data_IF_040462076127
#
_entry.id   IF_040462076127
#
_cell.length_a   1.000
_cell.length_b   1.000
_cell.length_c   1.000
_cell.angle_alpha   90.00
_cell.angle_beta   90.00
_cell.angle_gamma   90.00
#
_symmetry.space_group_name_H-M   'P 1'
#
loop_
_entity.id
_entity.type
_entity.pdbx_description
1 polymer ?
#
# COMPACT_ATOMS: atom_id res chain seq x y z
N UNK A 1 -14.13 -24.36 -15.46
CA UNK A 1 -14.38 -23.45 -14.30
C UNK A 1 -13.10 -23.20 -13.22
N UNK A 2 -13.16 -21.59 -12.70
CA UNK A 2 -12.23 -20.78 -12.19
C UNK A 2 -12.09 -21.88 -10.92
N UNK A 3 -10.56 -22.55 -10.46
CA UNK A 3 -10.62 -23.14 -9.15
C UNK A 3 -11.28 -22.58 -7.83
N UNK A 4 -11.92 -22.89 -6.88
CA UNK A 4 -12.61 -22.34 -5.75
C UNK A 4 -11.89 -22.09 -4.43
N UNK A 5 -10.50 -21.26 -5.29
CA UNK A 5 -9.22 -21.43 -4.08
C UNK A 5 -9.44 -20.17 -3.00
N UNK A 6 -9.28 -20.27 -2.02
CA UNK A 6 -8.95 -19.98 -0.77
C UNK A 6 -8.03 -19.03 -0.61
N UNK A 7 -8.28 -18.22 -0.01
CA UNK A 7 -7.45 -16.65 0.03
C UNK A 7 -7.15 -16.10 1.02
N UNK A 8 -6.41 -16.01 1.43
CA UNK A 8 -5.89 -15.73 3.06
C UNK A 8 -4.87 -14.61 2.79
N UNK A 9 -5.40 -13.66 3.80
CA UNK A 9 -4.35 -11.90 4.00
C UNK A 9 -3.98 -12.67 5.51
N UNK A 10 -2.87 -11.80 5.67
CA UNK A 10 -2.11 -11.85 6.90
C UNK A 10 -1.22 -10.75 7.37
N UNK A 11 -1.04 -9.93 8.03
CA UNK A 11 -0.58 -9.29 8.76
C UNK A 11 0.88 -10.09 9.72
N UNK A 12 1.82 -10.39 9.27
CA UNK A 12 3.24 -11.40 9.79
C UNK A 12 2.24 -12.71 10.46
N UNK A 13 2.48 -13.02 11.72
CA UNK A 13 1.11 -14.10 12.14
C UNK A 13 -0.21 -14.22 11.98
N UNK A 14 -0.92 -12.74 12.04
CA UNK A 14 -2.08 -12.55 12.31
C UNK A 14 -3.45 -12.35 10.96
N UNK A 15 -3.99 -13.83 10.82
CA UNK A 15 -4.99 -13.78 10.02
C UNK A 15 -6.04 -12.61 9.96
N UNK A 16 -5.96 -11.39 9.12
CA UNK A 16 -7.11 -10.59 8.64
C UNK A 16 -8.17 -10.75 8.05
N UNK A 17 -7.81 -11.80 6.76
CA UNK A 17 -9.40 -12.07 6.32
C UNK A 17 -8.75 -13.48 5.61
N UNK A 18 -9.77 -14.51 5.66
CA UNK A 18 -9.86 -15.41 4.70
C UNK A 18 -11.05 -15.19 3.91
N UNK A 19 -11.01 -15.53 2.42
CA UNK A 19 -11.85 -15.53 1.79
C UNK A 19 -12.36 -17.36 1.39
N UNK A 20 -12.97 -17.40 0.86
CA UNK A 20 -13.83 -18.56 0.09
C UNK A 20 -14.61 -18.61 -0.44
N UNK A 21 -15.07 -18.61 -1.80
CA UNK A 21 -16.27 -19.19 -2.28
C UNK A 21 -16.91 -17.49 -2.15
N UNK A 22 -18.06 -17.31 -1.94
CA UNK A 22 -19.23 -15.98 -1.05
C UNK A 22 -18.98 -15.97 0.38
N UNK A 23 -18.08 -16.89 1.01
CA UNK A 23 -17.84 -16.41 2.77
C UNK A 23 -16.40 -15.15 2.48
N UNK A 24 -16.29 -14.47 3.76
CA UNK A 24 -15.59 -13.43 3.91
C UNK A 24 -15.41 -13.43 5.25
N UNK A 25 -14.74 -14.22 6.18
CA UNK A 25 -14.23 -14.24 7.49
C UNK A 25 -12.90 -13.27 7.61
N UNK A 26 -12.94 -12.40 9.07
CA UNK A 26 -12.97 -11.65 9.57
C UNK A 26 -12.03 -11.42 10.95
N UNK A 27 -11.31 -11.15 10.70
CA UNK A 27 -10.41 -10.81 12.79
C UNK A 27 -11.63 -9.95 13.31
N UNK A 28 -12.28 -9.85 14.54
CA UNK A 28 -13.14 -8.36 14.80
C UNK A 28 -11.97 -7.77 15.49
N UNK A 29 -11.05 -8.34 16.19
CA UNK A 29 -9.73 -7.12 16.80
C UNK A 29 -9.24 -6.84 16.39
N UNK A 30 -8.91 -6.70 14.79
CA UNK A 30 -8.65 -6.12 13.64
C UNK A 30 -9.57 -4.32 13.42
N UNK A 31 -10.77 -4.68 13.89
CA UNK A 31 -11.31 -3.31 14.38
C UNK A 31 -11.28 -2.68 15.99
N UNK A 32 -11.64 -4.07 16.23
CA UNK A 32 -11.80 -3.76 18.01
C UNK A 32 -11.04 -4.40 18.89
N UNK A 33 -10.09 -3.76 19.12
CA UNK A 33 -8.62 -3.99 19.69
C UNK A 33 -8.79 -4.15 21.61
N UNK A 34 -9.79 -4.66 21.91
CA UNK A 34 -9.84 -4.42 23.14
C UNK A 34 -10.68 -6.22 23.38
N UNK A 35 -10.20 -6.74 24.88
CA UNK A 35 -10.61 -7.65 25.45
C UNK A 35 -12.25 -7.76 25.47
N UNK A 36 -13.01 -9.25 25.36
CA UNK A 36 -14.22 -8.63 25.03
C UNK A 36 -14.91 -8.66 26.00
N UNK A 37 -14.60 -8.77 27.52
CA UNK A 37 -14.75 -8.09 29.21
C UNK A 37 -14.73 -6.87 28.25
N UNK A 38 -14.90 -5.77 27.97
CA UNK A 38 -14.86 -4.60 28.14
C UNK A 38 -16.08 -4.02 26.98
N UNK A 39 -16.70 -4.94 26.17
CA UNK A 39 -17.13 -4.64 25.40
C UNK A 39 -18.98 -4.10 25.59
N UNK A 40 -19.33 -5.13 26.57
CA UNK A 40 -20.57 -4.55 27.15
C UNK A 40 -20.74 -2.92 28.51
N UNK A 41 -19.34 -2.35 28.54
CA UNK A 41 -18.65 -0.98 29.20
C UNK A 41 -18.52 -0.26 28.00
N UNK A 42 -17.64 -0.46 27.19
CA UNK A 42 -17.58 0.16 26.15
C UNK A 42 -19.57 0.96 24.74
N UNK A 43 -19.99 -0.39 25.32
CA UNK A 43 -21.32 -0.20 23.92
C UNK A 43 -22.53 -0.13 24.51
N UNK A 44 -22.36 -0.59 25.57
CA UNK A 44 -23.59 -0.52 26.72
C UNK A 44 -25.09 -1.52 26.68
N UNK A 45 -23.54 -2.29 26.36
CA UNK A 45 -24.71 -3.54 26.43
C UNK A 45 -25.58 -4.24 27.53
N UNK A 46 -26.36 -4.82 27.74
CA UNK A 46 -26.76 -5.52 28.61
C UNK A 46 -25.77 -6.80 29.09
N UNK A 47 -25.50 -7.75 28.31
CA UNK A 47 -24.76 -8.56 28.74
C UNK A 47 -23.54 -8.53 28.85
N UNK A 48 -23.00 -9.17 30.21
CA UNK A 48 -21.47 -8.84 30.38
C UNK A 48 -20.76 -10.66 30.37
N UNK A 49 -19.61 -10.45 30.70
CA UNK A 49 -18.68 -11.93 30.10
C UNK A 49 -18.61 -12.46 31.55
N UNK A 50 -19.40 -14.04 31.85
CA UNK A 50 -19.12 -14.55 32.82
C UNK A 50 -17.82 -14.67 33.13
N UNK A 51 -18.02 -15.89 34.09
CA UNK A 51 -16.35 -16.80 34.06
C UNK A 51 -16.13 -17.93 33.85
N UNK A 52 -15.38 -18.22 33.72
CA UNK A 52 -15.49 -20.21 33.08
C UNK A 52 -14.27 -20.75 33.90
N UNK A 53 -13.65 -21.81 34.06
CA UNK A 53 -12.81 -22.19 34.82
C UNK A 53 -11.90 -23.01 34.04
N UNK A 54 -11.49 -22.44 33.31
CA UNK A 54 -10.43 -22.64 31.51
C UNK A 54 -9.39 -23.97 31.81
N UNK A 55 -8.94 -23.71 33.16
CA UNK A 55 -7.62 -24.97 33.74
C UNK A 55 -8.72 -26.26 34.22
N UNK A 56 -9.75 -26.12 34.52
CA UNK A 56 -10.79 -27.07 34.49
C UNK A 56 -10.89 -28.01 32.92
N UNK A 57 -10.89 -27.55 32.16
CA UNK A 57 -11.71 -27.85 30.46
C UNK A 57 -10.27 -28.73 30.40
N UNK A 58 -10.23 -30.17 30.92
CA UNK A 58 -9.63 -31.78 30.44
C UNK A 58 -10.43 -32.68 29.44
N UNK A 59 -10.38 -33.47 28.72
CA UNK A 59 -11.09 -34.12 28.44
C UNK A 59 -12.04 -35.29 29.40
N UNK A 60 -11.27 -35.27 30.63
CA UNK A 60 -11.70 -36.37 31.61
C UNK A 60 -12.95 -35.71 32.53
N UNK A 61 -12.86 -34.18 32.13
CA UNK A 61 -13.77 -33.44 32.93
C UNK A 61 -14.87 -33.06 32.13
N UNK A 62 -15.37 -33.45 31.19
CA UNK A 62 -15.94 -32.92 29.82
C UNK A 62 -17.66 -33.65 30.19
N UNK A 63 -17.74 -34.19 31.57
CA UNK A 63 -18.40 -35.25 31.87
C UNK A 63 -19.18 -34.81 33.15
N UNK A 64 -18.17 -33.96 34.11
CA UNK A 64 -17.89 -33.84 35.62
C UNK A 64 -19.41 -32.93 35.34
N UNK A 65 -20.56 -33.49 36.41
CA UNK A 65 -21.41 -32.83 37.35
C UNK A 65 -21.16 -32.96 38.85
N UNK A 66 -20.93 -31.88 40.00
CA UNK A 66 -20.58 -32.08 40.86
C UNK A 66 -20.35 -30.71 41.61
N UNK A 67 -19.31 -30.39 42.97
CA UNK A 67 -19.50 -28.74 43.62
C UNK A 67 -18.57 -27.92 42.51
N UNK A 68 -18.75 -26.74 42.27
CA UNK A 68 -18.09 -25.83 41.98
C UNK A 68 -16.74 -25.94 41.49
N UNK A 69 -15.73 -25.76 40.55
CA UNK A 69 -14.20 -26.00 40.79
C UNK A 69 -13.64 -25.37 41.60
N UNK A 70 -12.55 -25.29 41.99
CA UNK A 70 -11.96 -24.84 43.00
C UNK A 70 -11.58 -23.24 42.33
N UNK A 71 -11.01 -22.21 42.76
CA UNK A 71 -11.00 -20.90 42.85
C UNK A 71 -9.74 -20.52 41.97
N UNK A 72 -8.58 -21.57 41.85
CA UNK A 72 -7.58 -21.68 40.87
C UNK A 72 -7.59 -22.09 39.59
N UNK A 73 -8.81 -22.71 39.43
CA UNK A 73 -9.12 -23.50 37.96
C UNK A 73 -9.55 -21.94 37.09
N UNK A 74 -9.99 -20.87 37.91
CA UNK A 74 -10.28 -19.98 37.14
C UNK A 74 -9.49 -18.74 36.34
N UNK A 75 -7.65 -18.70 36.88
CA UNK A 75 -6.79 -18.34 36.95
C UNK A 75 -6.59 -17.12 37.57
N UNK A 76 -7.93 -17.14 38.45
CA UNK A 76 -8.09 -15.73 39.40
C UNK A 76 -7.19 -15.17 39.89
N UNK A 77 -5.82 -16.16 40.22
CA UNK A 77 -4.68 -15.72 40.61
C UNK A 77 -3.51 -14.03 39.53
N UNK A 78 -3.98 -14.25 38.29
CA UNK A 78 -3.53 -13.44 37.28
C UNK A 78 -4.62 -12.24 37.84
N UNK A 79 -5.97 -11.90 38.22
CA UNK A 79 -6.47 -10.76 37.83
C UNK A 79 -6.03 -9.45 38.59
N UNK A 80 -6.52 -8.40 38.71
CA UNK A 80 -6.15 -7.06 38.95
C UNK A 80 -6.76 -6.85 39.80
N UNK A 81 -7.03 -5.63 41.49
CA UNK A 81 -6.86 -5.90 42.67
C UNK A 81 -8.96 -5.80 41.84
N UNK A 82 -9.72 -5.17 41.39
CA UNK A 82 -10.85 -4.46 41.02
C UNK A 82 -11.29 -6.05 40.42
N UNK A 83 -11.61 -6.50 39.25
CA UNK A 83 -11.64 -7.73 38.57
C UNK A 83 -11.64 -9.17 39.71
N UNK A 84 -10.49 -9.35 40.24
CA UNK A 84 -10.71 -10.18 41.48
C UNK A 84 -11.71 -10.45 42.96
N UNK A 85 -12.00 -8.78 43.20
CA UNK A 85 -13.04 -8.73 44.10
C UNK A 85 -14.19 -8.77 43.70
N UNK A 86 -14.42 -8.99 42.24
CA UNK A 86 -15.80 -8.89 41.41
C UNK A 86 -16.14 -10.65 41.25
N UNK A 87 -14.62 -11.05 40.95
CA UNK A 87 -15.09 -12.50 40.83
C UNK A 87 -15.31 -13.03 42.03
N UNK A 88 -14.71 -13.35 43.15
CA UNK A 88 -14.88 -13.43 44.41
C UNK A 88 -16.27 -13.30 44.79
N UNK A 89 -16.84 -12.36 44.71
CA UNK A 89 -18.27 -12.29 45.08
C UNK A 89 -19.14 -13.24 44.07
N UNK A 90 -18.81 -13.40 43.09
CA UNK A 90 -19.84 -14.31 41.83
C UNK A 90 -19.36 -15.61 42.60
N UNK A 91 -18.11 -16.06 42.96
CA UNK A 91 -17.50 -17.53 43.27
C UNK A 91 -18.84 -17.95 44.15
N UNK A 92 -18.33 -16.90 45.34
CA UNK A 92 -19.56 -17.14 46.53
C UNK A 92 -20.76 -17.44 46.90
N UNK A 93 -21.28 -17.06 45.59
CA UNK A 93 -22.81 -16.74 44.91
C UNK A 93 -23.03 -17.77 44.55
N UNK A 94 -22.22 -18.82 43.54
CA UNK A 94 -22.82 -19.82 42.89
C UNK A 94 -21.74 -21.26 43.39
N UNK A 95 -20.77 -21.08 44.03
CA UNK A 95 -20.18 -22.17 44.56
C UNK A 95 -21.22 -23.36 45.54
N UNK A 96 -22.35 -22.61 46.02
CA UNK A 96 -23.40 -23.74 46.79
C UNK A 96 -23.90 -24.62 45.74
N UNK A 97 -23.46 -24.10 44.47
CA UNK A 97 -24.60 -24.67 43.49
C UNK A 97 -24.25 -25.98 42.86
N UNK A 98 -24.82 -26.55 41.98
CA UNK A 98 -23.78 -27.97 41.18
C UNK A 98 -23.82 -27.59 40.07
N UNK A 99 -22.17 -27.79 39.35
CA UNK A 99 -21.36 -27.56 38.33
C UNK A 99 -21.64 -28.51 37.40
N UNK A 100 -22.83 -28.38 36.23
CA UNK A 100 -22.54 -29.01 35.29
C UNK A 100 -21.50 -28.64 34.14
N UNK A 101 -20.61 -29.52 33.66
CA UNK A 101 -19.57 -28.63 32.99
C UNK A 101 -20.05 -28.78 31.56
N UNK A 102 -20.66 -29.27 30.80
CA UNK A 102 -21.45 -29.22 29.66
C UNK A 102 -21.89 -28.24 29.48
N UNK A 103 -23.17 -28.06 30.14
CA UNK A 103 -24.14 -26.80 30.64
C UNK A 103 -23.39 -25.49 30.74
N UNK A 104 -22.23 -25.30 31.31
CA UNK A 104 -21.54 -24.29 31.55
C UNK A 104 -20.54 -23.87 30.83
N UNK A 105 -20.23 -24.80 30.09
CA UNK A 105 -19.24 -24.41 28.77
C UNK A 105 -19.98 -24.15 27.62
N UNK A 106 -20.79 -24.53 27.06
CA UNK A 106 -22.31 -24.02 26.40
C UNK A 106 -22.79 -23.04 26.64
N UNK A 107 -22.92 -22.67 27.84
CA UNK A 107 -23.65 -21.27 27.87
C UNK A 107 -22.59 -20.43 28.02
N UNK A 108 -21.26 -20.21 28.33
CA UNK A 108 -19.95 -19.66 28.49
C UNK A 108 -19.43 -19.69 26.77
N UNK A 109 -19.60 -20.33 26.44
CA UNK A 109 -19.13 -20.00 24.64
C UNK A 109 -20.53 -19.03 24.00
N UNK A 110 -21.98 -19.74 24.04
CA UNK A 110 -22.52 -18.96 23.65
C UNK A 110 -22.82 -17.25 24.04
N UNK A 111 -22.65 -17.08 25.62
CA UNK A 111 -22.80 -15.84 26.17
C UNK A 111 -21.01 -15.04 25.28
N UNK A 112 -20.31 -15.90 25.18
CA UNK A 112 -19.13 -14.50 24.18
C UNK A 112 -19.42 -14.74 22.78
N UNK A 113 -20.05 -15.45 22.38
CA UNK A 113 -20.57 -15.08 21.15
C UNK A 113 -21.35 -14.47 20.69
N UNK A 114 -22.41 -14.17 21.49
CA UNK A 114 -23.73 -13.13 21.46
C UNK A 114 -22.65 -11.86 22.15
N UNK A 115 -22.37 -11.52 23.05
CA UNK A 115 -21.79 -10.28 23.53
C UNK A 115 -20.62 -10.04 22.06
N UNK A 116 -20.26 -10.40 21.34
CA UNK A 116 -18.90 -10.38 20.28
C UNK A 116 -19.99 -9.86 19.59
N UNK A 117 -21.71 -10.56 19.13
CA UNK A 117 -22.07 -10.07 17.69
C UNK A 117 -22.84 -8.60 17.93
N UNK A 118 -23.33 -8.96 19.10
CA UNK A 118 -23.82 -7.61 19.77
C UNK A 118 -23.14 -6.16 19.77
N UNK A 119 -21.73 -6.50 20.27
CA UNK A 119 -20.85 -5.23 19.98
C UNK A 119 -19.98 -5.01 18.89
N UNK A 120 -19.99 -6.00 17.90
CA UNK A 120 -20.06 -5.80 16.20
C UNK A 120 -21.07 -5.27 16.02
N UNK A 121 -22.36 -5.44 15.94
CA UNK A 121 -23.20 -4.93 15.70
C UNK A 121 -23.98 -3.23 16.03
N UNK A 122 -23.35 -2.86 17.27
CA UNK A 122 -23.17 -2.00 17.77
C UNK A 122 -21.78 -1.11 17.02
N UNK A 123 -20.55 -1.45 17.03
CA UNK A 123 -19.92 -0.25 16.45
C UNK A 123 -20.15 -0.75 14.93
N UNK A 124 -20.80 -1.34 13.75
CA UNK A 124 -21.41 -1.23 13.00
C UNK A 124 -22.52 -0.47 12.80
N UNK A 125 -23.32 -0.38 13.69
CA UNK A 125 -24.44 1.03 13.86
C UNK A 125 -24.03 2.09 13.96
N UNK A 126 -22.88 2.68 14.79
CA UNK A 126 -22.78 3.52 14.61
C UNK A 126 -21.95 4.06 13.90
N UNK A 127 -20.58 3.41 13.05
CA UNK A 127 -19.80 3.82 11.87
C UNK A 127 -20.96 3.96 10.74
N UNK A 128 -21.88 2.97 10.80
CA UNK A 128 -22.93 3.55 9.57
C UNK A 128 -23.80 4.73 9.57
N UNK A 129 -24.33 5.11 10.84
CA UNK A 129 -24.32 6.43 11.36
C UNK A 129 -23.95 7.61 10.94
N UNK A 130 -22.55 7.59 11.67
CA UNK A 130 -21.63 8.77 11.68
C UNK A 130 -21.27 8.82 10.25
N UNK A 131 -21.24 8.09 9.23
CA UNK A 131 -20.54 8.01 7.86
C UNK A 131 -21.66 8.33 7.01
N UNK A 132 -23.05 8.74 7.30
CA UNK A 132 -23.91 8.91 6.51
C UNK A 132 -23.35 10.17 5.63
N UNK A 133 -23.25 10.70 4.15
CA UNK A 133 -22.88 11.94 3.17
C UNK A 133 -24.41 12.67 3.62
N UNK A 134 -25.59 12.03 3.41
CA UNK A 134 -26.96 12.68 3.71
C UNK A 134 -28.50 11.67 4.14
N UNK A 135 -29.38 12.28 3.67
CA UNK A 135 -30.77 11.62 4.39
C UNK A 135 -30.65 9.82 3.18
N UNK A 136 -30.11 9.80 2.40
CA UNK A 136 -30.11 8.59 1.21
C UNK A 136 -28.99 7.79 1.18
N UNK A 137 -28.21 8.30 1.71
CA UNK A 137 -26.76 7.35 2.05
C UNK A 137 -26.92 6.58 3.26
N UNK A 138 -26.37 5.64 3.23
CA UNK A 138 -26.54 4.55 4.39
C UNK A 138 -25.04 4.07 5.20
N UNK A 139 -24.65 5.29 4.83
CA UNK A 139 -23.27 4.82 5.22
C UNK A 139 -22.24 3.85 5.14
N UNK A 140 -20.69 3.68 5.24
CA UNK A 140 -20.00 2.97 4.95
C UNK A 140 -20.05 1.79 6.46
N UNK A 141 -20.49 0.73 5.65
CA UNK A 141 -19.86 -0.58 6.28
C UNK A 141 -19.01 -1.26 6.45
N UNK A 142 -18.42 -0.87 8.13
CA UNK A 142 -17.14 -0.99 8.35
C UNK A 142 -16.44 -2.81 8.01
N UNK A 143 -17.53 -3.62 7.75
CA UNK A 143 -17.09 -5.35 7.80
C UNK A 143 -17.18 -5.48 6.19
N UNK A 144 -17.73 -4.75 5.62
CA UNK A 144 -17.91 -5.17 3.98
C UNK A 144 -16.93 -4.10 3.19
N UNK A 145 -16.71 -2.99 3.67
CA UNK A 145 -15.59 -2.29 2.63
C UNK A 145 -14.34 -2.45 2.64
N UNK A 146 -14.00 -2.76 4.42
CA UNK A 146 -12.53 -2.85 5.02
C UNK A 146 -12.60 -3.98 5.86
N UNK A 147 -11.13 -4.16 6.27
CA UNK A 147 -10.66 -5.72 6.81
C UNK A 147 -9.66 -5.18 7.81
N UNK A 148 -9.63 -3.79 7.93
CA UNK A 148 -8.78 -3.19 9.85
C UNK A 148 -9.31 -2.03 9.74
N UNK A 149 -9.24 -1.04 10.77
CA UNK A 149 -9.97 -0.64 11.45
C UNK A 149 -8.88 1.16 10.93
N UNK A 150 -7.83 0.76 9.96
CA UNK A 150 -6.68 2.07 9.71
C UNK A 150 -7.41 2.09 8.00
N UNK A 151 -7.69 1.15 7.38
CA UNK A 151 -8.72 1.32 6.23
C UNK A 151 -9.96 1.77 6.03
N UNK A 152 -10.73 1.37 7.17
CA UNK A 152 -12.32 2.22 7.75
C UNK A 152 -11.33 3.38 8.05
N UNK A 153 -10.64 4.02 8.90
CA UNK A 153 -10.55 5.25 9.26
C UNK A 153 -9.83 6.03 7.84
N UNK A 154 -9.77 5.37 6.88
CA UNK A 154 -9.24 6.16 5.41
C UNK A 154 -9.96 6.20 4.61
N UNK A 155 -11.27 5.44 4.64
CA UNK A 155 -12.56 5.20 3.66
C UNK A 155 -13.42 6.29 4.10
N UNK A 156 -13.08 6.68 5.93
CA UNK A 156 -13.98 7.84 5.94
C UNK A 156 -13.27 9.25 6.19
N UNK A 157 -12.31 8.96 5.84
CA UNK A 157 -11.24 10.26 5.99
C UNK A 157 -11.34 11.15 4.58
N UNK A 158 -11.25 10.09 3.06
CA UNK A 158 -11.39 10.54 1.99
C UNK A 158 -12.48 11.55 1.66
N UNK A 159 -14.05 11.21 1.96
CA UNK A 159 -14.80 11.63 1.53
C UNK A 159 -15.32 12.75 2.36
N UNK A 160 -14.86 12.55 3.47
CA UNK A 160 -15.78 13.19 4.80
C UNK A 160 -15.14 14.40 5.47
N UNK A 161 -13.36 14.04 4.92
CA UNK A 161 -12.57 15.30 6.06
C UNK A 161 -11.41 15.73 5.39
N UNK A 162 -11.66 14.86 3.94
CA UNK A 162 -10.22 15.47 3.33
C UNK A 162 -10.63 16.48 2.45
N UNK A 163 -9.70 17.95 2.36
CA UNK A 163 -10.62 19.21 1.42
C UNK A 163 -10.75 18.56 -0.33
N UNK A 164 -11.10 19.41 -0.84
CA UNK A 164 -11.22 18.72 -2.22
C UNK A 164 -9.60 19.48 -2.95
N UNK A 165 -9.13 19.14 -3.61
CA UNK A 165 -7.77 18.90 -4.71
C UNK A 165 -6.86 18.73 -3.50
N UNK A 166 -6.40 18.06 -2.39
CA UNK A 166 -5.51 18.20 -1.52
C UNK A 166 -4.26 17.24 -2.00
N UNK A 167 -4.91 16.37 -2.66
CA UNK A 167 -4.02 15.08 -2.41
C UNK A 167 -3.41 15.22 -4.41
N UNK A 168 -2.89 14.90 -4.79
CA UNK A 168 -2.45 14.76 -5.90
C UNK A 168 -2.71 13.16 -6.38
N UNK A 169 -3.20 12.79 -6.94
CA UNK A 169 -2.93 11.32 -7.66
C UNK A 169 -2.32 10.89 -8.28
N UNK A 170 -1.17 10.35 -8.21
CA UNK A 170 0.12 10.04 -9.00
C UNK A 170 -0.46 8.46 -9.28
N UNK A 171 -0.04 8.09 -10.95
CA UNK A 171 -0.30 6.96 -11.21
C UNK A 171 0.65 6.05 -11.01
N UNK A 172 0.63 4.83 -11.52
CA UNK A 172 1.14 3.85 -11.17
C UNK A 172 2.87 4.25 -11.88
N UNK A 173 2.72 4.47 -13.01
CA UNK A 173 3.89 4.69 -13.57
C UNK A 173 4.36 6.87 -13.34
N UNK A 174 3.46 7.06 -13.12
CA UNK A 174 3.72 8.57 -12.72
C UNK A 174 2.67 9.47 -13.37
N UNK A 175 2.73 11.15 -13.72
CA UNK A 175 1.65 11.75 -14.46
C UNK A 175 2.27 11.49 -15.87
N UNK A 176 3.60 11.42 -16.47
CA UNK A 176 3.93 11.24 -17.72
C UNK A 176 4.80 10.14 -17.75
N UNK A 177 4.13 9.26 -18.13
CA UNK A 177 5.17 7.81 -17.98
C UNK A 177 5.87 7.35 -19.03
N UNK A 178 5.12 8.12 -20.45
CA UNK A 178 6.14 7.88 -21.75
C UNK A 178 7.04 9.08 -21.98
N UNK A 179 7.15 9.88 -20.70
CA UNK A 179 8.06 11.17 -20.63
C UNK A 179 9.27 10.70 -19.81
N UNK A 180 9.67 9.75 -19.87
CA UNK A 180 11.21 9.17 -19.24
C UNK A 180 12.22 9.57 -19.96
N UNK A 181 12.87 10.29 -19.71
CA UNK A 181 14.46 10.55 -20.22
C UNK A 181 15.77 9.78 -19.83
N UNK A 182 16.38 8.81 -19.46
CA UNK A 182 17.33 8.49 -19.81
C UNK A 182 18.48 9.67 -18.92
N UNK A 183 19.28 9.11 -17.63
CA UNK A 183 19.81 9.96 -16.88
C UNK A 183 20.88 10.02 -17.88
N UNK A 184 21.80 8.41 -18.20
CA UNK A 184 22.39 8.81 -19.46
C UNK A 184 22.53 9.56 -20.57
N UNK A 185 21.28 10.02 -21.11
CA UNK A 185 21.08 11.24 -22.20
C UNK A 185 21.12 12.50 -21.39
N UNK A 186 20.56 12.74 -20.18
CA UNK A 186 20.85 13.95 -19.87
C UNK A 186 22.35 14.36 -19.85
N UNK A 187 22.85 13.33 -19.03
CA UNK A 187 24.52 13.55 -18.70
C UNK A 187 24.83 13.86 -20.57
N UNK A 188 25.13 13.36 -21.12
CA UNK A 188 25.41 13.43 -22.43
C UNK A 188 24.79 14.88 -23.28
N UNK A 189 23.95 15.61 -23.41
CA UNK A 189 23.43 16.40 -23.42
C UNK A 189 24.04 17.77 -22.98
N UNK A 190 24.24 17.61 -21.55
CA UNK A 190 24.92 18.34 -21.04
C UNK A 190 26.22 18.74 -21.06
N UNK A 191 27.01 17.59 -20.95
CA UNK A 191 28.39 17.53 -21.40
C UNK A 191 28.49 18.09 -23.00
N UNK A 192 27.52 17.88 -23.76
CA UNK A 192 27.82 18.92 -25.03
C UNK A 192 27.48 20.35 -24.94
N UNK A 193 26.49 20.39 -24.08
CA UNK A 193 26.12 21.90 -23.81
C UNK A 193 27.67 22.79 -22.95
N UNK A 194 28.36 22.30 -22.19
CA UNK A 194 29.37 22.63 -21.95
C UNK A 194 30.55 22.27 -22.71
N UNK A 195 31.02 21.42 -23.40
CA UNK A 195 32.15 21.22 -24.13
C UNK A 195 31.70 22.63 -25.65
N UNK A 196 30.70 22.33 -25.75
CA UNK A 196 30.71 23.55 -27.08
C UNK A 196 29.83 24.82 -26.09
N UNK A 197 29.88 25.13 -25.53
CA UNK A 197 28.89 26.51 -24.89
C UNK A 197 28.08 26.77 -25.40
N UNK A 198 27.49 25.63 -25.37
CA UNK A 198 25.69 25.92 -26.17
C UNK A 198 24.26 25.67 -25.34
N UNK A 199 23.56 26.26 -25.42
CA UNK A 199 22.32 26.00 -24.27
C UNK A 199 21.55 24.86 -25.25
N UNK A 200 21.80 23.43 -24.56
CA UNK A 200 20.53 22.70 -25.45
C UNK A 200 19.30 22.70 -24.99
N UNK A 201 18.15 22.86 -25.77
CA UNK A 201 16.77 22.76 -25.09
C UNK A 201 16.41 21.12 -24.91
N UNK A 202 15.81 20.74 -23.98
CA UNK A 202 15.88 19.72 -23.37
C UNK A 202 14.87 19.21 -21.97
N UNK A 203 14.14 18.13 -21.81
CA UNK A 203 13.07 17.92 -20.88
C UNK A 203 13.46 18.82 -19.01
N UNK A 204 14.61 19.09 -18.72
CA UNK A 204 15.03 19.85 -17.98
C UNK A 204 15.46 20.93 -18.11
N UNK A 205 15.15 21.58 -19.20
CA UNK A 205 16.00 22.81 -19.84
C UNK A 205 14.94 23.41 -21.19
N UNK A 206 13.64 23.89 -20.19
CA UNK A 206 12.76 24.54 -21.52
C UNK A 206 12.02 23.25 -21.93
N UNK A 207 11.62 22.13 -21.52
CA UNK A 207 11.36 20.75 -22.01
C UNK A 207 12.03 20.55 -23.28
N UNK A 208 11.27 18.86 -23.83
CA UNK A 208 11.14 18.54 -25.20
C UNK A 208 10.33 18.99 -26.04
N UNK A 209 11.14 19.34 -27.24
CA UNK A 209 10.58 19.54 -28.59
C UNK A 209 9.79 18.70 -29.33
N UNK A 210 8.80 19.21 -29.81
CA UNK A 210 7.98 18.20 -30.66
C UNK A 210 7.87 18.57 -32.01
N UNK A 211 8.72 16.87 -32.74
CA UNK A 211 8.80 16.70 -34.08
C UNK A 211 7.44 15.89 -34.28
N UNK A 212 6.67 17.12 -35.28
CA UNK A 212 5.78 16.09 -35.65
C UNK A 212 4.85 15.05 -35.03
N UNK A 213 4.81 14.10 -34.49
CA UNK A 213 3.70 13.02 -33.31
C UNK A 213 5.56 12.53 -32.28
N UNK A 214 6.20 13.10 -32.35
CA UNK A 214 7.48 12.41 -32.15
C UNK A 214 8.19 13.87 -31.23
N UNK A 215 8.66 13.42 -29.73
CA UNK A 215 9.41 14.23 -28.85
C UNK A 215 11.01 13.81 -28.94
N UNK A 216 11.71 14.73 -29.17
CA UNK A 216 13.21 14.50 -29.48
C UNK A 216 13.90 14.78 -27.99
N UNK A 217 15.18 14.40 -27.25
CA UNK A 217 16.15 14.36 -26.55
C UNK A 217 16.30 15.65 -26.08
N UNK A 218 16.83 16.51 -27.51
CA UNK A 218 17.46 17.47 -27.17
C UNK A 218 17.48 18.59 -28.22
N UNK A 219 17.44 20.06 -28.51
CA UNK A 219 17.43 20.59 -29.69
C UNK A 219 18.24 21.98 -29.33
N UNK A 220 18.80 22.39 -30.08
CA UNK A 220 19.52 23.54 -30.89
C UNK A 220 19.05 24.73 -31.46
N UNK A 221 18.72 25.68 -31.00
CA UNK A 221 17.62 26.11 -32.50
C UNK A 221 18.97 26.93 -33.16
N UNK A 222 20.12 27.48 -32.70
CA UNK A 222 20.98 27.97 -33.39
C UNK A 222 21.87 26.82 -33.40
N UNK A 223 22.58 26.13 -34.07
CA UNK A 223 22.66 25.94 -35.71
C UNK A 223 21.21 25.03 -36.22
N UNK A 224 20.01 25.12 -35.53
CA UNK A 224 19.38 24.05 -35.57
C UNK A 224 19.92 22.74 -35.82
N UNK A 225 20.20 22.21 -34.39
CA UNK A 225 20.64 20.80 -34.54
C UNK A 225 19.58 20.00 -33.15
N UNK A 226 19.11 18.43 -33.49
CA UNK A 226 18.27 17.91 -33.07
C UNK A 226 19.48 16.67 -32.46
N UNK A 227 19.17 16.41 -31.06
CA UNK A 227 20.12 15.19 -30.21
C UNK A 227 18.77 14.52 -29.62
N UNK A 228 19.76 12.94 -30.32
CA UNK A 228 18.44 11.72 -29.68
C UNK A 228 19.58 10.79 -29.33
N UNK A 229 19.22 10.32 -28.19
CA UNK A 229 19.82 8.78 -27.25
C UNK A 229 19.15 7.69 -27.49
N UNK A 230 19.46 7.18 -28.29
CA UNK A 230 18.92 5.95 -28.36
C UNK A 230 19.17 4.83 -26.99
N UNK A 231 18.81 4.16 -26.80
CA UNK A 231 18.64 2.94 -25.86
C UNK A 231 20.00 1.07 -26.87
N UNK A 232 20.33 0.85 -26.21
CA UNK A 232 21.06 -0.30 -26.37
C UNK A 232 20.41 -1.15 -27.11
N UNK A 233 20.61 -1.40 -28.33
CA UNK A 233 20.74 -2.58 -29.36
C UNK A 233 20.92 -3.71 -29.27
N UNK A 234 22.22 -3.86 -28.92
CA UNK A 234 22.82 -4.69 -28.63
C UNK A 234 23.25 -5.78 -27.46
N UNK A 235 21.91 -5.27 -26.34
CA UNK A 235 22.25 -5.78 -25.34
C UNK A 235 21.07 -6.97 -25.09
N UNK A 236 20.48 -6.95 -26.07
CA UNK A 236 19.50 -7.81 -26.11
C UNK A 236 19.22 -9.02 -27.23
N UNK A 237 19.06 -10.09 -27.66
CA UNK A 237 18.87 -10.93 -28.75
C UNK A 237 17.56 -9.90 -29.35
N UNK A 238 17.16 -10.60 -30.44
CA UNK A 238 16.01 -10.18 -31.98
C UNK A 238 14.87 -10.61 -31.45
N UNK A 239 15.10 -11.96 -30.28
CA UNK A 239 14.08 -13.46 -30.33
C UNK A 239 13.45 -13.18 -28.83
N UNK A 240 13.84 -12.10 -28.17
CA UNK A 240 13.83 -11.81 -26.52
C UNK A 240 12.63 -11.18 -27.01
N UNK A 241 11.24 -11.37 -25.57
CA UNK A 241 10.05 -11.31 -25.78
C UNK A 241 10.39 -9.59 -24.75
N UNK A 242 9.52 -8.51 -24.82
CA UNK A 242 9.35 -7.41 -23.91
C UNK A 242 8.12 -7.67 -22.79
N UNK A 243 8.23 -7.44 -22.07
CA UNK A 243 6.94 -8.33 -20.92
C UNK A 243 6.29 -6.79 -20.50
N UNK A 244 7.00 -5.22 -20.92
CA UNK A 244 6.33 -3.92 -21.06
C UNK A 244 5.23 -3.97 -21.84
N UNK A 245 5.99 -4.38 -23.05
CA UNK A 245 5.25 -3.84 -24.19
C UNK A 245 4.84 -4.95 -25.16
N UNK A 246 4.53 -5.80 -24.33
CA UNK A 246 4.10 -7.24 -24.91
C UNK A 246 4.33 -7.69 -26.46
N UNK A 247 5.87 -7.50 -27.09
CA UNK A 247 6.06 -7.63 -28.37
C UNK A 247 7.54 -8.40 -28.39
N UNK A 248 8.17 -8.70 -29.37
CA UNK A 248 9.69 -8.56 -29.55
C UNK A 248 10.42 -7.77 -29.70
N UNK A 249 11.56 -7.70 -29.30
CA UNK A 249 12.95 -7.04 -29.08
C UNK A 249 12.99 -6.96 -30.92
N UNK A 250 13.00 -7.41 -31.84
CA UNK A 250 12.88 -7.19 -33.12
C UNK A 250 12.07 -5.87 -33.38
N UNK A 251 10.29 -6.40 -33.30
CA UNK A 251 9.47 -5.47 -33.54
C UNK A 251 9.95 -4.28 -32.96
N UNK A 252 10.14 -3.61 -31.57
CA UNK A 252 10.40 -2.89 -31.20
C UNK A 252 11.67 -1.70 -31.74
N UNK A 253 13.01 -2.60 -32.51
CA UNK A 253 13.61 -1.89 -32.81
C UNK A 253 13.11 -1.23 -34.03
N UNK A 254 12.79 -2.21 -35.28
CA UNK A 254 11.82 -1.52 -36.08
C UNK A 254 10.95 -0.50 -36.06
N UNK A 255 10.07 -0.63 -35.13
CA UNK A 255 9.71 0.98 -34.76
C UNK A 255 9.85 1.87 -34.58
N UNK A 256 11.66 1.60 -33.72
CA UNK A 256 12.59 2.36 -33.46
C UNK A 256 12.57 3.15 -34.57
N UNK A 257 13.23 2.11 -35.49
CA UNK A 257 14.45 2.53 -36.91
C UNK A 257 13.09 3.41 -37.93
N UNK A 258 12.04 3.27 -37.52
CA UNK A 258 11.00 3.78 -38.30
C UNK A 258 10.07 5.14 -38.05
N UNK A 259 10.21 5.15 -36.96
CA UNK A 259 10.23 6.46 -35.77
C UNK A 259 11.58 7.46 -36.37
N UNK A 260 13.14 6.87 -36.02
CA UNK A 260 13.74 7.86 -36.62
C UNK A 260 13.87 8.81 -38.24
N UNK A 261 13.60 7.62 -39.31
CA UNK A 261 13.44 7.57 -40.34
C UNK A 261 12.04 9.07 -40.47
N UNK A 262 11.35 8.98 -39.62
CA UNK A 262 10.28 9.72 -39.93
C UNK A 262 10.53 11.14 -39.67
N UNK A 263 11.21 11.44 -38.37
CA UNK A 263 11.69 12.37 -37.41
C UNK A 263 12.87 13.07 -38.64
N UNK A 264 13.90 12.38 -39.21
CA UNK A 264 14.65 12.39 -40.44
C UNK A 264 13.78 13.24 -41.69
N UNK A 265 12.84 12.92 -42.56
CA UNK A 265 12.04 13.04 -43.42
C UNK A 265 11.29 14.58 -42.77
N UNK A 266 11.17 15.10 -41.52
CA UNK A 266 10.56 16.01 -41.20
C UNK A 266 11.10 17.26 -40.81
N UNK A 267 12.08 16.77 -40.51
CA UNK A 267 13.66 17.76 -39.85
C UNK A 267 14.35 18.20 -41.01
N UNK A 268 14.20 17.16 -42.50
CA UNK A 268 14.80 18.05 -43.93
C UNK A 268 16.05 18.37 -43.91
N UNK A 269 16.46 19.08 -43.64
CA UNK A 269 17.94 19.95 -44.08
C UNK A 269 18.47 20.04 -42.44
N UNK A 270 17.86 19.81 -41.51
CA UNK A 270 18.47 20.27 -40.11
C UNK A 270 19.20 19.19 -39.46
N UNK A 271 20.06 19.27 -39.19
CA UNK A 271 21.21 17.97 -38.70
C UNK A 271 20.74 17.76 -37.35
N UNK A 272 20.86 16.07 -37.52
CA UNK A 272 20.48 15.22 -36.33
C UNK A 272 21.49 14.68 -36.11
N UNK A 273 22.00 14.67 -34.36
CA UNK A 273 23.49 14.10 -33.64
C UNK A 273 22.77 12.64 -32.87
N UNK A 274 23.30 11.85 -33.25
CA UNK A 274 22.49 10.56 -32.69
C UNK A 274 23.91 9.89 -32.06
N UNK A 275 23.10 9.20 -30.85
CA UNK A 275 24.33 8.20 -29.86
C UNK A 275 23.72 7.15 -29.63
N UNK A 276 24.21 5.99 -29.62
CA UNK A 276 23.82 4.62 -28.89
C UNK A 276 24.35 4.64 -27.48
N UNK A 277 23.84 4.11 -26.65
CA UNK A 277 23.88 4.24 -25.15
C UNK A 277 24.86 2.83 -25.17
N UNK A 278 25.32 2.00 -26.09
CA UNK A 278 26.19 0.79 -25.79
C UNK A 278 27.42 1.85 -26.42
N UNK A 279 27.32 2.78 -26.89
CA UNK A 279 28.72 3.92 -27.54
C UNK A 279 29.00 4.65 -26.75
N UNK A 280 28.02 5.30 -25.87
CA UNK A 280 28.29 6.33 -24.94
C UNK A 280 29.16 5.39 -23.78
N UNK A 281 28.43 4.27 -23.28
CA UNK A 281 29.43 3.96 -22.46
C UNK A 281 30.67 3.19 -22.76
N UNK A 282 31.02 3.18 -23.77
CA UNK A 282 32.52 2.67 -24.40
C UNK A 282 33.23 3.32 -24.49
N UNK A 283 32.86 4.63 -24.49
CA UNK A 283 33.67 6.07 -24.54
C UNK A 283 34.44 6.58 -23.45
N UNK A 284 34.80 5.58 -22.73
CA UNK A 284 35.04 5.86 -21.54
C UNK A 284 36.24 6.73 -20.60
N UNK A 285 37.26 7.50 -21.12
CA UNK A 285 38.25 7.87 -20.51
C UNK A 285 38.20 9.48 -20.35
N UNK A 286 38.07 10.47 -21.48
CA UNK A 286 37.68 11.95 -20.90
C UNK A 286 36.15 12.45 -20.18
N UNK A 287 35.31 11.29 -20.49
CA UNK A 287 33.69 11.20 -20.16
C UNK A 287 33.81 11.13 -18.24
N UNK A 288 34.21 9.77 -18.14
CA UNK A 288 34.37 9.22 -16.80
C UNK A 288 34.63 10.08 -16.01
N UNK A 289 35.48 11.58 -15.59
CA UNK A 289 35.45 12.15 -15.06
C UNK A 289 34.42 12.69 -14.90
N UNK A 290 33.60 13.62 -16.14
CA UNK A 290 31.95 14.58 -15.98
C UNK A 290 31.27 13.77 -15.76
N UNK A 291 30.85 12.37 -15.92
CA UNK A 291 29.67 11.88 -15.05
C UNK A 291 30.10 11.62 -13.56
N UNK A 292 30.90 11.17 -13.28
CA UNK A 292 30.98 11.38 -12.07
C UNK A 292 30.85 12.55 -11.08
N UNK A 293 30.94 13.85 -11.22
CA UNK A 293 30.83 14.94 -11.10
C UNK A 293 29.52 15.89 -11.50
N UNK A 294 28.87 15.07 -12.08
CA UNK A 294 27.59 15.38 -13.02
C UNK A 294 26.95 15.04 -12.07
N UNK A 295 25.87 15.75 -11.01
CA UNK A 295 24.82 15.62 -10.11
C UNK A 295 23.55 15.79 -11.17
N UNK A 296 23.29 15.11 -11.54
CA UNK A 296 21.22 15.06 -12.16
C UNK A 296 20.95 14.98 -10.73
N UNK A 297 19.67 15.78 -10.90
CA UNK A 297 18.92 15.64 -9.64
C UNK A 297 17.43 14.92 -10.54
N UNK A 298 17.11 13.76 -10.10
CA UNK A 298 15.97 12.75 -10.21
C UNK A 298 14.39 13.79 -10.07
N UNK A 299 13.49 13.44 -10.81
CA UNK A 299 12.30 14.12 -10.10
C UNK A 299 12.33 13.05 -8.56
N UNK A 300 11.61 13.75 -7.43
CA UNK A 300 11.48 12.91 -6.05
C UNK A 300 10.24 11.83 -6.84
N UNK A 301 10.43 10.32 -6.01
CA UNK A 301 9.86 9.56 -6.31
C UNK A 301 9.15 9.40 -4.88
N UNK A 302 7.74 9.60 -4.44
CA UNK A 302 7.38 10.35 -3.49
C UNK A 302 6.87 8.64 -2.63
N UNK A 303 7.11 7.76 -3.48
CA UNK A 303 6.69 5.67 -2.62
C UNK A 303 8.37 6.07 -1.67
N UNK A 304 9.29 6.83 -2.43
CA UNK A 304 10.69 6.63 -1.36
C UNK A 304 10.81 7.05 -0.07
N UNK A 305 9.94 7.74 0.32
CA UNK A 305 9.72 8.60 1.29
C UNK A 305 8.70 8.07 2.14
N UNK A 306 8.39 6.73 1.65
CA UNK A 306 6.86 5.96 2.29
C UNK A 306 8.26 4.58 2.92
N UNK A 307 9.48 4.46 2.17
CA UNK A 307 10.23 3.40 2.59
C UNK A 307 11.13 4.17 4.05
N UNK A 308 10.62 3.25 5.32
CA UNK A 308 11.63 3.99 6.52
C UNK A 308 10.86 3.16 7.91
N UNK A 309 11.33 3.10 9.15
CA UNK A 309 10.38 3.10 10.34
C UNK A 309 9.70 3.92 10.37
N UNK A 310 9.27 3.83 11.84
CA UNK A 310 8.78 4.84 12.81
C UNK A 310 9.30 6.31 12.82
N UNK A 311 10.40 6.71 12.24
CA UNK A 311 11.40 7.40 12.27
C UNK A 311 11.87 8.80 11.47
N UNK A 312 11.29 9.48 11.85
CA UNK A 312 10.81 10.86 10.61
C UNK A 312 12.54 11.41 10.07
N UNK A 313 12.86 11.13 9.26
CA UNK A 313 13.57 12.29 8.40
C UNK A 313 12.86 12.75 7.03
N UNK A 314 12.46 14.12 7.70
CA UNK A 314 11.97 14.45 6.23
C UNK A 314 12.23 15.69 6.55
N UNK A 315 13.39 16.21 5.22
CA UNK A 315 13.50 17.40 5.18
C UNK A 315 12.60 17.44 3.87
N UNK A 316 11.33 18.43 4.24
CA UNK A 316 10.09 18.85 3.87
C UNK A 316 10.36 20.41 2.85
N UNK A 317 11.31 20.64 2.96
CA UNK A 317 11.46 22.31 2.17
C UNK A 317 13.17 22.22 1.07
N UNK A 318 12.90 22.08 -0.24
CA UNK A 318 14.12 22.24 -0.94
C UNK A 318 13.52 23.99 -2.14
N UNK A 319 14.25 24.66 -1.22
CA UNK A 319 14.10 26.05 -1.94
C UNK A 319 15.21 26.38 -3.09
N UNK A 320 13.92 26.16 -4.25
CA UNK A 320 14.53 26.63 -5.52
C UNK A 320 14.59 27.81 -5.78
N UNK A 321 15.38 28.75 -6.07
CA UNK A 321 15.73 30.12 -6.45
C UNK A 321 15.44 30.35 -8.12
N UNK A 322 14.47 30.67 -8.64
CA UNK A 322 14.13 30.76 -9.82
C UNK A 322 15.57 31.46 -10.81
N UNK A 323 15.31 30.28 -11.87
CA UNK A 323 16.24 30.64 -13.06
C UNK A 323 15.51 31.88 -13.59
#
# INVERSE_FOLDING_TARGET
>A
MKHTQMSVLVNGTKILTIRFRKLKIIDSHSFLSMPLSDFSNTFNLKESKGHFPHLFNFPENQNYVGPYPDRKFYGSEFFGSKKKAEFENWYDSVKPEIFDFKQQFLDYCWSDVILLAEGCMAFRKIIMERTKLDENDYGIDPFLTSIIIASLCHDIFRPKIMKEDTIGIIPENGYHPENKTSIKCQVWLKYLSEKKNIRIQHSKNGDEIQVGKYRIDGYDKEPNTYYEFHGCHKCFKSDTFNSFKQELMSTTFEKHCQRIRKIRKIINSAKLVEIWECDWDRSNSEIGNFVKQCKIREPINPRDALFGGRSNEVKLHHMCYGN
#
